data_IF_112378912923
#
_entry.id   IF_112378912923
#
_cell.length_a   1.000
_cell.length_b   1.000
_cell.length_c   1.000
_cell.angle_alpha   90.00
_cell.angle_beta   90.00
_cell.angle_gamma   90.00
#
_symmetry.space_group_name_H-M   'P 1'
#
loop_
_entity.id
_entity.type
_entity.pdbx_description
1 polymer ?
#
# COMPACT_ATOMS: atom_id res chain seq x y z
N UNK A 1 22.88 16.16 -16.82
CA UNK A 1 22.11 16.68 -15.89
C UNK A 1 22.88 15.46 -14.06
N UNK A 2 23.20 15.98 -13.60
CA UNK A 2 23.41 16.01 -11.81
C UNK A 2 22.56 14.89 -11.70
N UNK A 3 22.37 14.09 -11.29
CA UNK A 3 21.48 12.90 -10.37
C UNK A 3 21.42 13.30 -9.67
N UNK A 4 19.52 13.29 -9.61
CA UNK A 4 18.84 13.62 -8.38
C UNK A 4 18.77 12.66 -7.57
N UNK A 5 18.76 13.43 -6.09
CA UNK A 5 19.49 13.04 -4.82
C UNK A 5 17.81 11.96 -4.18
N UNK A 6 18.53 10.71 -4.57
CA UNK A 6 17.47 9.79 -3.96
C UNK A 6 17.59 9.58 -2.54
N UNK A 7 16.24 9.03 -1.71
CA UNK A 7 16.21 9.42 -0.47
C UNK A 7 14.98 7.58 -0.50
N UNK A 8 15.50 6.90 0.13
CA UNK A 8 15.11 5.53 0.31
C UNK A 8 14.40 5.16 2.13
N UNK A 9 13.59 4.61 2.17
CA UNK A 9 12.74 4.25 3.50
C UNK A 9 12.64 2.60 3.47
N UNK A 10 12.66 1.73 3.83
CA UNK A 10 12.16 0.62 4.42
C UNK A 10 11.16 0.27 5.51
N UNK A 11 9.83 -0.11 5.40
CA UNK A 11 9.03 -0.57 6.44
C UNK A 11 9.25 -2.63 5.94
N UNK A 12 9.72 -3.11 7.57
CA UNK A 12 9.41 -4.21 6.97
C UNK A 12 8.56 -4.85 8.01
N UNK A 13 7.74 -5.70 7.70
CA UNK A 13 6.74 -7.06 8.59
C UNK A 13 7.15 -7.59 8.21
N UNK A 14 7.61 -8.50 9.87
CA UNK A 14 7.89 -10.24 9.78
C UNK A 14 6.74 -10.53 10.52
N UNK A 15 6.35 -11.49 10.39
CA UNK A 15 5.07 -12.41 11.28
C UNK A 15 6.47 -13.06 11.83
N UNK A 16 5.66 -13.46 13.54
CA UNK A 16 6.59 -13.88 14.83
C UNK A 16 6.20 -15.60 14.74
N UNK A 17 6.98 -16.70 14.95
CA UNK A 17 6.60 -17.71 15.18
C UNK A 17 6.42 -18.58 16.32
N UNK A 18 4.91 -17.95 17.06
CA UNK A 18 4.67 -17.74 18.50
C UNK A 18 4.19 -19.01 18.78
N UNK A 19 3.31 -19.83 20.02
CA UNK A 19 2.60 -20.87 19.88
C UNK A 19 1.03 -20.07 19.55
N UNK A 20 0.63 -19.18 20.07
CA UNK A 20 -0.31 -18.27 19.62
C UNK A 20 -0.28 -16.78 19.74
N UNK A 21 -1.49 -16.21 18.90
CA UNK A 21 -1.79 -15.24 18.20
C UNK A 21 -1.46 -14.29 19.63
N UNK A 22 -1.54 -13.10 19.23
CA UNK A 22 -1.30 -11.64 19.76
C UNK A 22 -1.50 -11.29 21.15
N UNK A 23 -3.24 -11.46 20.97
CA UNK A 23 -4.10 -11.62 21.75
C UNK A 23 -5.11 -12.53 22.33
N UNK A 24 -5.42 -13.35 21.97
CA UNK A 24 -5.62 -14.81 22.34
C UNK A 24 -4.61 -15.90 21.99
N UNK A 25 -5.02 -17.02 22.50
CA UNK A 25 -4.87 -18.10 22.59
C UNK A 25 -4.23 -18.90 21.44
N UNK A 26 -5.42 -18.48 20.24
CA UNK A 26 -5.54 -19.30 19.26
C UNK A 26 -4.35 -19.93 18.39
N UNK A 27 -3.68 -20.66 17.97
CA UNK A 27 -2.63 -21.07 17.38
C UNK A 27 -2.44 -20.38 15.99
N UNK A 28 -1.13 -19.58 15.43
CA UNK A 28 -1.23 -18.73 14.33
C UNK A 28 -1.06 -19.71 12.92
N UNK A 29 -2.03 -19.96 12.74
CA UNK A 29 -2.18 -21.50 11.26
C UNK A 29 -2.92 -20.73 9.98
N UNK A 30 -2.13 -20.80 9.16
CA UNK A 30 -2.78 -19.75 7.71
C UNK A 30 -4.01 -21.43 7.41
N UNK A 31 -4.84 -21.10 7.04
CA UNK A 31 -5.78 -22.20 6.18
C UNK A 31 -5.85 -22.52 5.09
N UNK A 32 -6.45 -22.99 4.24
CA UNK A 32 -7.05 -23.18 3.05
C UNK A 32 -8.29 -24.13 2.76
N UNK A 33 -8.38 -24.83 3.60
CA UNK A 33 -9.68 -25.62 3.60
C UNK A 33 -10.97 -24.70 3.54
N UNK A 34 -12.20 -25.38 3.56
CA UNK A 34 -13.47 -24.54 4.37
C UNK A 34 -13.26 -23.91 5.11
N UNK A 35 -14.06 -23.17 5.35
CA UNK A 35 -14.25 -22.26 6.79
C UNK A 35 -15.65 -22.91 7.54
N UNK A 36 -14.97 -23.28 9.08
CA UNK A 36 -16.20 -24.08 10.04
C UNK A 36 -17.50 -22.54 9.56
N UNK A 37 -17.53 -21.73 9.59
CA UNK A 37 -18.44 -20.02 10.22
C UNK A 37 -18.11 -19.30 9.27
N UNK A 38 -19.22 -18.38 8.72
CA UNK A 38 -18.93 -17.15 8.14
C UNK A 38 -20.32 -16.33 8.75
N UNK A 39 -19.61 -14.62 9.27
CA UNK A 39 -20.32 -13.56 9.71
C UNK A 39 -20.22 -12.34 8.52
N UNK A 40 -21.64 -11.65 9.09
CA UNK A 40 -21.29 -10.67 7.78
C UNK A 40 -20.90 -9.17 8.93
N UNK A 41 -20.43 -8.32 8.92
CA UNK A 41 -20.55 -7.14 9.16
C UNK A 41 -20.39 -5.50 8.27
N UNK A 42 -20.58 -4.87 8.88
CA UNK A 42 -20.76 -3.11 8.38
C UNK A 42 -19.43 -2.32 9.33
N UNK A 43 -18.21 -2.16 8.89
CA UNK A 43 -17.75 -0.89 9.81
C UNK A 43 -18.65 0.22 9.55
N UNK A 44 -18.44 1.25 10.79
CA UNK A 44 -19.19 2.67 10.47
C UNK A 44 -18.00 3.81 10.83
N UNK A 45 -18.24 4.74 10.13
CA UNK A 45 -17.22 5.86 11.10
C UNK A 45 -17.29 6.32 12.44
N UNK A 46 -16.04 6.30 13.13
CA UNK A 46 -16.30 6.99 14.49
C UNK A 46 -15.59 8.65 14.07
N UNK A 47 -16.33 9.07 14.71
CA UNK A 47 -16.18 10.54 14.75
C UNK A 47 -15.18 11.24 15.82
N UNK A 48 -14.04 11.88 15.79
CA UNK A 48 -13.50 12.79 16.49
C UNK A 48 -14.17 13.14 17.37
N UNK A 49 -13.09 13.46 18.07
CA UNK A 49 -13.45 14.33 19.50
C UNK A 49 -14.20 16.03 19.58
N UNK A 50 -13.85 16.23 17.93
CA UNK A 50 -13.97 17.39 17.88
C UNK A 50 -15.29 17.63 16.64
N UNK A 51 -15.51 16.38 16.56
CA UNK A 51 -16.93 15.85 15.24
C UNK A 51 -16.25 15.80 13.97
N UNK A 52 -15.39 15.70 13.62
CA UNK A 52 -14.43 15.93 12.83
C UNK A 52 -14.37 13.94 11.76
N UNK A 53 -14.59 13.88 10.54
CA UNK A 53 -14.05 13.13 9.96
C UNK A 53 -13.33 12.28 9.17
N UNK A 54 -12.47 11.77 9.44
CA UNK A 54 -11.16 11.31 8.68
C UNK A 54 -12.23 11.19 6.82
N UNK A 55 -11.15 11.97 6.23
CA UNK A 55 -11.84 11.86 4.96
C UNK A 55 -11.53 10.41 3.99
N UNK A 56 -10.50 9.64 4.19
CA UNK A 56 -10.07 8.57 3.71
C UNK A 56 -11.21 7.76 4.38
N UNK A 57 -11.63 7.90 5.43
CA UNK A 57 -12.70 6.95 6.19
C UNK A 57 -13.72 7.33 5.40
N UNK A 58 -14.23 8.02 5.11
CA UNK A 58 -15.74 8.67 4.89
C UNK A 58 -15.62 8.34 3.59
N UNK A 59 -14.53 8.03 2.54
CA UNK A 59 -14.50 7.38 1.15
C UNK A 59 -14.59 6.25 1.38
N UNK A 60 -13.77 5.27 2.08
CA UNK A 60 -14.49 3.77 1.93
C UNK A 60 -15.74 3.70 2.13
N UNK A 61 -15.61 4.71 3.58
CA UNK A 61 -17.45 4.38 3.80
C UNK A 61 -18.52 4.61 3.12
N UNK A 62 -18.38 5.74 1.92
CA UNK A 62 -19.00 5.54 0.76
C UNK A 62 -19.61 4.82 0.11
N UNK A 63 -18.56 3.76 0.09
CA UNK A 63 -18.44 2.42 -1.15
C UNK A 63 -19.38 1.37 -0.69
N UNK A 64 -20.26 1.92 0.45
CA UNK A 64 -21.12 1.06 1.45
C UNK A 64 -20.98 -0.03 1.57
N UNK A 65 -19.35 -0.92 1.19
CA UNK A 65 -19.44 -2.06 1.49
C UNK A 65 -19.77 -2.92 2.67
N UNK A 66 -20.08 -4.59 2.45
CA UNK A 66 -20.33 -5.02 3.63
C UNK A 66 -18.64 -6.06 3.85
N UNK A 67 -18.70 -6.73 5.14
CA UNK A 67 -17.58 -7.44 5.31
C UNK A 67 -17.95 -9.43 5.35
N UNK A 68 -17.81 -10.23 4.55
CA UNK A 68 -17.36 -11.22 5.23
C UNK A 68 -16.52 -12.11 5.45
N UNK A 69 -16.62 -12.59 6.91
CA UNK A 69 -15.55 -12.91 7.75
C UNK A 69 -15.94 -14.89 7.53
N UNK A 70 -14.68 -15.30 7.01
CA UNK A 70 -14.77 -16.84 7.37
C UNK A 70 -13.95 -17.15 8.66
N UNK A 71 -14.29 -17.81 9.39
CA UNK A 71 -13.66 -18.17 10.81
C UNK A 71 -13.75 -19.86 10.36
N UNK A 72 -12.62 -20.41 11.24
CA UNK A 72 -12.43 -21.39 11.70
C UNK A 72 -12.32 -21.72 13.31
N UNK A 73 -13.22 -22.67 14.02
CA UNK A 73 -13.59 -22.45 15.18
C UNK A 73 -12.46 -23.30 16.16
N UNK A 74 -11.27 -24.02 15.53
CA UNK A 74 -9.81 -24.66 16.00
C UNK A 74 -8.86 -23.66 15.65
N UNK A 75 -8.88 -22.96 15.12
CA UNK A 75 -7.60 -21.73 14.76
C UNK A 75 -8.15 -20.06 15.38
N UNK A 76 -9.47 -20.18 15.31
CA UNK A 76 -10.01 -18.49 15.64
C UNK A 76 -11.03 -18.20 16.61
N UNK A 77 -10.99 -17.67 17.69
CA UNK A 77 -12.27 -17.28 18.72
C UNK A 77 -12.38 -16.34 18.65
N UNK A 78 -13.45 -15.78 20.07
CA UNK A 78 -14.33 -14.26 19.97
C UNK A 78 -13.56 -13.15 19.93
N UNK A 79 -11.91 -13.76 20.04
CA UNK A 79 -11.51 -12.06 20.19
C UNK A 79 -11.28 -11.65 18.71
N UNK A 80 -10.44 -12.56 17.92
CA UNK A 80 -10.87 -12.41 16.55
C UNK A 80 -12.24 -12.21 15.87
N UNK A 81 -13.39 -12.80 16.59
CA UNK A 81 -14.61 -12.10 15.36
C UNK A 81 -15.08 -10.95 16.30
N UNK A 82 -14.30 -9.91 17.38
CA UNK A 82 -15.03 -8.94 17.99
C UNK A 82 -15.95 -9.12 18.57
N UNK A 83 -16.26 -10.55 19.48
CA UNK A 83 -16.90 -10.87 20.01
C UNK A 83 -16.51 -11.00 21.73
N UNK A 84 -15.22 -11.04 22.01
CA UNK A 84 -14.52 -10.63 23.29
C UNK A 84 -13.40 -10.06 23.42
N UNK A 85 -13.20 -9.14 24.68
CA UNK A 85 -12.57 -8.62 24.96
C UNK A 85 -10.81 -9.01 24.35
N UNK A 86 -9.69 -8.58 23.90
CA UNK A 86 -8.76 -9.21 23.66
C UNK A 86 -7.97 -9.79 25.22
N UNK A 87 -7.16 -10.52 25.23
CA UNK A 87 -6.51 -11.18 26.48
C UNK A 87 -5.43 -10.08 26.35
N UNK A 88 -4.35 -10.67 27.85
CA UNK A 88 -3.03 -9.90 27.37
C UNK A 88 -2.09 -10.58 26.82
N UNK A 89 -1.30 -9.09 26.47
CA UNK A 89 -0.10 -9.05 25.20
C UNK A 89 0.44 -10.61 25.60
N UNK A 90 0.82 -11.76 24.30
CA UNK A 90 1.84 -12.46 24.21
C UNK A 90 2.92 -12.52 24.71
N UNK A 91 3.61 -12.72 25.58
CA UNK A 91 4.46 -12.71 26.37
C UNK A 91 5.85 -13.08 25.38
N UNK A 92 5.58 -14.02 24.83
CA UNK A 92 6.67 -15.12 23.35
C UNK A 92 6.45 -14.16 22.08
N UNK A 93 5.56 -13.43 21.32
CA UNK A 93 5.59 -12.34 20.84
C UNK A 93 6.74 -11.03 21.59
N UNK A 94 6.31 -10.73 22.57
CA UNK A 94 7.46 -9.59 23.42
C UNK A 94 8.48 -10.01 23.55
N UNK A 95 9.01 -10.57 23.61
CA UNK A 95 10.39 -11.54 23.98
C UNK A 95 11.20 -11.64 22.54
N UNK A 96 10.22 -12.29 21.38
CA UNK A 96 11.03 -11.87 20.40
C UNK A 96 11.40 -10.35 19.95
N UNK A 97 10.28 -9.76 20.32
CA UNK A 97 10.20 -8.21 19.64
C UNK A 97 11.29 -7.56 20.12
N UNK A 98 11.66 -7.66 21.54
CA UNK A 98 12.55 -6.80 22.57
C UNK A 98 14.03 -7.74 21.73
N UNK A 99 13.61 -9.13 21.73
CA UNK A 99 15.13 -9.37 21.28
C UNK A 99 15.69 -8.88 19.66
N UNK A 100 14.11 -8.85 19.12
CA UNK A 100 15.15 -7.95 17.70
C UNK A 100 15.39 -6.47 17.94
N UNK A 101 14.55 -5.44 18.88
CA UNK A 101 15.09 -4.54 19.18
C UNK A 101 16.34 -4.38 19.43
N UNK A 102 17.22 -5.45 20.85
CA UNK A 102 18.43 -5.33 20.98
C UNK A 102 19.29 -5.70 19.74
N UNK A 103 19.23 -6.57 19.08
CA UNK A 103 20.23 -6.86 17.90
C UNK A 103 19.86 -5.66 16.78
N UNK A 104 19.26 -4.75 16.79
CA UNK A 104 19.10 -3.90 15.85
C UNK A 104 19.61 -2.43 16.74
N UNK A 105 20.01 -2.20 17.75
CA UNK A 105 20.33 -1.66 18.55
C UNK A 105 19.39 -0.68 19.26
N UNK A 106 18.38 -0.75 18.98
CA UNK A 106 17.22 0.02 19.41
C UNK A 106 17.31 0.49 21.39
N UNK A 107 16.90 1.54 21.28
CA UNK A 107 16.13 1.50 23.15
C UNK A 107 14.65 1.22 22.99
N UNK A 108 14.74 0.34 24.10
CA UNK A 108 13.59 -0.46 24.68
C UNK A 108 12.85 0.47 25.32
N UNK A 109 11.56 0.31 25.21
CA UNK A 109 10.75 1.45 26.08
C UNK A 109 10.47 0.63 27.68
N UNK A 110 10.61 1.76 28.65
CA UNK A 110 10.56 1.25 29.78
C UNK A 110 8.77 0.28 30.70
N UNK A 111 7.75 0.79 29.05
CA UNK A 111 6.52 0.79 29.96
C UNK A 111 5.58 0.11 27.97
N UNK A 112 5.04 -0.95 27.59
CA UNK A 112 4.55 -1.08 27.06
C UNK A 112 3.25 -0.49 26.39
N UNK A 113 2.63 0.03 25.80
CA UNK A 113 1.05 0.86 25.66
C UNK A 113 0.49 0.11 23.93
N UNK A 114 -0.60 -0.68 23.94
CA UNK A 114 -1.14 -1.09 23.47
C UNK A 114 -1.81 0.08 22.87
N UNK A 115 -2.00 0.38 21.62
CA UNK A 115 -2.71 1.66 20.60
C UNK A 115 -3.66 1.05 19.73
N UNK A 116 -4.55 1.80 19.37
CA UNK A 116 -5.49 1.44 18.47
C UNK A 116 -5.25 2.26 16.74
N UNK A 117 -4.50 1.48 15.99
CA UNK A 117 -4.59 1.88 14.54
C UNK A 117 -5.76 1.79 13.85
N UNK A 118 -6.41 2.84 13.64
CA UNK A 118 -7.53 2.86 12.67
C UNK A 118 -7.62 1.99 11.32
N UNK A 119 -8.17 0.74 10.88
CA UNK A 119 -8.28 0.34 9.87
C UNK A 119 -9.92 0.27 9.24
N UNK A 120 -10.39 0.57 7.83
CA UNK A 120 -11.68 1.20 7.88
C UNK A 120 -11.70 -0.13 6.49
N UNK A 121 -10.71 -0.70 6.12
CA UNK A 121 -10.96 -1.58 4.90
C UNK A 121 -11.01 -2.72 5.32
N UNK A 122 -11.76 -3.25 6.52
CA UNK A 122 -12.43 -4.46 7.08
C UNK A 122 -11.44 -5.79 7.03
N UNK A 123 -10.08 -5.13 7.17
CA UNK A 123 -9.21 -6.32 7.45
C UNK A 123 -9.28 -6.60 8.74
N UNK A 124 -9.38 -5.86 9.85
CA UNK A 124 -9.59 -5.80 10.90
C UNK A 124 -11.05 -5.83 11.43
N UNK A 125 -11.75 -7.16 12.24
CA UNK A 125 -13.47 -7.45 12.66
C UNK A 125 -13.60 -5.92 13.77
N UNK A 126 -12.34 -5.57 14.80
CA UNK A 126 -12.64 -4.52 15.56
C UNK A 126 -12.46 -2.90 14.58
N UNK A 127 -12.12 -3.09 13.64
CA UNK A 127 -11.87 -1.47 12.59
C UNK A 127 -10.97 -1.21 13.30
N UNK A 128 -9.74 -1.44 14.08
CA UNK A 128 -8.87 -1.26 14.20
C UNK A 128 -7.87 -1.93 14.48
N UNK A 129 -6.10 -2.07 14.21
CA UNK A 129 -5.11 -2.75 14.21
C UNK A 129 -4.75 -2.21 15.88
N UNK A 130 -4.21 -3.53 16.49
CA UNK A 130 -3.70 -3.57 17.68
C UNK A 130 -2.42 -3.70 17.95
N UNK A 131 -1.48 -2.06 18.02
CA UNK A 131 0.07 -1.71 17.61
C UNK A 131 0.50 -1.46 18.78
N UNK A 132 1.90 -1.92 18.95
CA UNK A 132 2.48 -1.01 20.09
C UNK A 132 3.89 -1.37 20.23
N UNK A 133 4.38 0.20 20.33
CA UNK A 133 5.95 0.74 20.23
C UNK A 133 6.78 -0.33 21.26
N UNK A 134 7.66 -0.81 20.75
CA UNK A 134 8.60 -1.57 22.04
C UNK A 134 9.96 -1.22 21.87
N UNK A 135 10.45 -0.19 20.91
CA UNK A 135 12.06 0.28 20.64
C UNK A 135 12.14 1.26 19.47
N UNK A 136 12.68 2.14 19.52
CA UNK A 136 13.05 3.50 19.22
C UNK A 136 14.95 3.59 18.73
N UNK A 137 15.04 4.66 18.16
CA UNK A 137 16.21 5.24 17.99
C UNK A 137 17.71 3.93 17.84
N UNK A 138 17.37 3.31 17.12
CA UNK A 138 18.44 2.04 16.62
C UNK A 138 19.29 2.32 15.59
N UNK A 139 19.99 1.34 15.20
CA UNK A 139 20.41 1.20 14.12
C UNK A 139 21.08 -0.05 13.41
N UNK A 140 21.24 -0.02 11.95
CA UNK A 140 21.97 -1.29 11.88
C UNK A 140 23.29 -0.81 10.65
N UNK A 141 24.27 -1.95 10.77
CA UNK A 141 25.50 -0.94 9.91
C UNK A 141 25.05 -1.87 8.79
N UNK A 142 25.60 -1.48 7.37
CA UNK A 142 25.81 -2.05 6.18
C UNK A 142 27.03 -1.21 5.40
N UNK A 143 27.87 -1.97 5.24
CA UNK A 143 28.82 -1.67 4.23
C UNK A 143 29.26 -0.10 4.73
N UNK A 144 29.81 -0.24 6.42
CA UNK A 144 30.40 1.01 7.52
C UNK A 144 29.24 2.06 7.27
N UNK A 145 28.21 2.16 7.10
CA UNK A 145 27.14 3.34 6.98
C UNK A 145 26.02 2.80 8.21
N UNK A 146 25.86 3.45 8.99
CA UNK A 146 24.85 3.37 9.95
C UNK A 146 23.27 3.58 9.37
N UNK A 147 23.00 2.75 9.00
CA UNK A 147 21.04 2.71 8.70
C UNK A 147 20.51 2.87 9.94
N UNK A 148 19.66 4.04 10.57
CA UNK A 148 18.82 4.05 11.83
C UNK A 148 17.91 3.16 11.65
N UNK A 149 17.49 2.84 12.51
CA UNK A 149 16.13 2.45 12.47
C UNK A 149 14.98 3.40 13.77
N UNK A 150 14.29 3.70 13.43
CA UNK A 150 13.41 4.96 13.95
C UNK A 150 12.68 4.28 14.73
N UNK A 151 11.89 3.24 14.06
CA UNK A 151 10.89 2.43 15.38
C UNK A 151 11.04 0.92 14.77
N UNK A 152 10.48 0.31 15.92
CA UNK A 152 10.05 -1.48 15.99
C UNK A 152 8.74 -1.37 16.52
N UNK A 153 8.01 -1.88 16.34
CA UNK A 153 6.65 -2.37 16.46
C UNK A 153 6.18 -3.44 17.04
N UNK A 154 4.96 -3.82 17.93
CA UNK A 154 4.58 -5.32 17.76
C UNK A 154 3.60 -5.30 17.55
N UNK A 155 2.57 -5.81 16.69
CA UNK A 155 1.49 -5.69 16.14
C UNK A 155 0.71 -6.83 15.71
N UNK A 156 -0.85 -6.77 15.34
CA UNK A 156 -1.55 -7.96 14.88
C UNK A 156 -1.36 -7.91 13.05
N UNK A 157 -0.94 -8.91 12.98
CA UNK A 157 -1.80 -8.91 11.01
C UNK A 157 -3.22 -8.90 11.10
N UNK A 158 -2.97 -8.43 9.71
CA UNK A 158 -4.37 -8.45 9.33
C UNK A 158 -5.32 -9.84 8.81
N UNK A 159 -6.44 -9.34 8.98
CA UNK A 159 -7.06 -10.92 7.96
C UNK A 159 -6.71 -10.76 6.38
N UNK A 160 -7.07 -11.94 5.97
CA UNK A 160 -6.90 -12.27 4.71
C UNK A 160 -7.69 -12.14 3.52
N UNK A 161 -7.60 -11.25 2.99
CA UNK A 161 -8.46 -10.93 1.75
C UNK A 161 -8.35 -12.49 0.94
N UNK A 162 -9.88 -12.82 0.67
CA UNK A 162 -9.89 -13.82 -0.10
C UNK A 162 -10.91 -13.68 -1.49
N UNK A 163 -11.62 -12.63 -1.45
CA UNK A 163 -12.39 -12.43 -2.25
C UNK A 163 -13.27 -10.90 -2.22
N UNK A 164 -13.43 -10.48 -3.44
CA UNK A 164 -13.88 -8.91 -3.57
C UNK A 164 -15.05 -8.93 -4.90
N UNK A 165 -15.95 -8.65 -4.47
CA UNK A 165 -17.41 -7.81 -5.54
C UNK A 165 -17.70 -6.63 -5.31
N UNK A 166 -18.30 -6.12 -6.03
CA UNK A 166 -18.94 -4.98 -6.07
C UNK A 166 -19.21 -3.96 -5.06
N UNK A 167 -19.78 -4.66 -3.74
CA UNK A 167 -20.17 -4.34 -2.30
C UNK A 167 -20.54 -5.13 -1.22
N UNK A 168 -19.28 -6.31 -1.43
CA UNK A 168 -18.88 -7.39 -0.39
C UNK A 168 -16.93 -7.70 -0.50
N UNK A 169 -16.48 -7.64 0.45
CA UNK A 169 -15.50 -7.87 0.50
C UNK A 169 -14.97 -9.26 1.39
N UNK A 170 -14.39 -10.37 1.19
CA UNK A 170 -14.34 -11.74 1.52
C UNK A 170 -13.22 -11.62 2.45
N UNK A 171 -13.09 -11.73 4.10
CA UNK A 171 -11.52 -12.19 4.69
C UNK A 171 -11.91 -13.53 5.22
N UNK A 172 -10.72 -14.12 5.55
CA UNK A 172 -10.43 -14.97 6.35
C UNK A 172 -9.68 -14.72 7.65
N UNK A 173 -10.06 -15.30 8.55
CA UNK A 173 -9.98 -14.49 10.19
C UNK A 173 -8.29 -15.30 10.38
N UNK A 174 -8.21 -16.78 9.84
CA UNK A 174 -6.74 -16.98 9.91
C UNK A 174 -5.36 -16.74 10.33
N UNK A 175 -5.51 -15.33 9.79
CA UNK A 175 -4.44 -14.29 9.76
C UNK A 175 -4.48 -13.51 10.85
N UNK A 176 -5.66 -13.10 10.91
CA UNK A 176 -5.89 -11.65 11.89
C UNK A 176 -5.40 -12.56 13.10
N UNK A 177 -4.36 -11.42 13.91
CA UNK A 177 -3.63 -11.96 15.40
C UNK A 177 -2.66 -12.44 15.35
N UNK A 178 -2.32 -12.99 14.27
CA UNK A 178 -0.78 -13.19 13.88
C UNK A 178 0.30 -12.31 14.61
N UNK A 179 1.02 -12.43 15.47
CA UNK A 179 2.05 -11.67 15.75
C UNK A 179 3.44 -11.06 14.79
N UNK A 180 3.42 -9.82 14.39
CA UNK A 180 4.22 -8.93 13.82
C UNK A 180 4.91 -8.44 14.09
N UNK A 181 5.97 -8.02 13.67
CA UNK A 181 6.98 -6.93 13.95
C UNK A 181 6.98 -5.96 12.92
N UNK A 182 7.08 -4.96 12.94
CA UNK A 182 7.36 -3.64 12.35
C UNK A 182 8.48 -3.09 12.88
N UNK A 183 9.08 -3.18 11.41
CA UNK A 183 10.65 -2.06 11.74
C UNK A 183 10.81 -1.27 10.63
N UNK A 184 10.89 0.11 10.99
CA UNK A 184 10.76 0.77 10.04
C UNK A 184 12.44 2.02 9.93
N UNK A 185 12.92 1.64 8.67
CA UNK A 185 14.12 2.36 8.96
C UNK A 185 14.01 4.33 8.73
N UNK A 186 15.29 5.19 9.18
CA UNK A 186 15.10 6.11 8.40
C UNK A 186 15.44 6.67 6.73
N UNK A 187 15.46 7.71 6.30
CA UNK A 187 14.95 7.81 5.07
C UNK A 187 16.47 8.19 4.66
N UNK A 188 17.79 7.39 4.93
CA UNK A 188 19.04 7.79 4.56
C UNK A 188 19.78 7.18 3.56
N UNK A 189 18.45 6.08 3.10
CA UNK A 189 19.56 4.88 1.58
C UNK A 189 19.52 5.91 0.22
N UNK A 190 20.46 5.60 -0.04
CA UNK A 190 20.82 6.88 -1.61
C UNK A 190 21.08 6.12 -2.69
N UNK A 191 20.57 4.68 -2.57
CA UNK A 191 21.09 3.66 -3.81
C UNK A 191 20.18 2.75 -4.05
N UNK A 192 19.67 2.13 -5.33
CA UNK A 192 18.42 0.87 -5.06
C UNK A 192 19.58 -0.35 -4.70
N UNK A 193 20.83 -0.30 -4.64
CA UNK A 193 21.57 -1.43 -4.64
C UNK A 193 21.43 -1.26 -3.13
N UNK A 194 21.86 -0.45 -2.20
CA UNK A 194 21.90 -0.48 -0.85
C UNK A 194 20.64 -0.48 -0.18
N UNK A 195 19.70 -0.41 -0.64
CA UNK A 195 17.99 -0.66 -0.27
C UNK A 195 17.86 -1.92 -0.36
N UNK A 196 18.49 -3.09 -1.09
CA UNK A 196 18.35 -4.26 -1.09
C UNK A 196 19.42 -4.87 -0.34
N UNK A 197 20.69 -4.08 -0.11
CA UNK A 197 21.63 -5.04 1.07
C UNK A 197 20.83 -4.87 2.37
N UNK A 198 20.34 -2.97 2.49
CA UNK A 198 19.85 -3.12 3.93
C UNK A 198 18.67 -3.79 4.28
N UNK A 199 17.72 -4.24 3.54
CA UNK A 199 16.37 -5.34 3.41
C UNK A 199 17.20 -6.66 3.95
N UNK A 200 18.15 -7.22 2.44
CA UNK A 200 19.11 -8.26 3.29
C UNK A 200 19.31 -8.51 5.06
N UNK A 201 19.99 -7.65 5.26
CA UNK A 201 20.76 -7.38 6.40
C UNK A 201 19.83 -7.41 7.59
N UNK A 202 18.52 -7.12 7.33
CA UNK A 202 17.43 -6.64 8.51
C UNK A 202 17.04 -8.61 8.46
N UNK A 203 16.76 -8.53 7.52
CA UNK A 203 16.02 -10.21 7.00
C UNK A 203 16.79 -11.39 7.55
N UNK A 204 18.49 -10.69 7.77
CA UNK A 204 19.14 -11.82 8.11
C UNK A 204 19.27 -11.98 9.56
N UNK A 205 19.41 -10.52 9.85
CA UNK A 205 19.08 -11.07 11.96
C UNK A 205 17.98 -11.27 12.30
N UNK A 206 16.12 -10.95 11.64
CA UNK A 206 15.42 -11.50 12.07
C UNK A 206 15.48 -13.10 11.64
N UNK A 207 16.03 -13.71 10.55
CA UNK A 207 16.05 -14.97 10.30
C UNK A 207 17.17 -15.64 12.09
N UNK A 208 18.00 -14.99 11.93
CA UNK A 208 19.03 -15.20 12.95
C UNK A 208 18.45 -15.50 14.27
N UNK A 209 17.55 -15.23 14.76
CA UNK A 209 16.14 -15.10 15.71
C UNK A 209 15.75 -16.74 16.05
N UNK A 210 15.67 -17.79 14.61
CA UNK A 210 15.01 -18.79 14.50
C UNK A 210 13.23 -18.51 15.26
N UNK A 211 13.16 -17.34 15.63
CA UNK A 211 11.41 -17.21 15.55
C UNK A 211 10.63 -16.81 15.03
N UNK A 212 11.16 -16.05 13.90
CA UNK A 212 10.33 -15.86 12.90
C UNK A 212 9.74 -17.05 11.64
N UNK A 213 7.73 -16.69 11.15
CA UNK A 213 8.02 -17.43 10.13
C UNK A 213 8.32 -17.50 9.41
N UNK A 214 8.44 -18.59 8.12
CA UNK A 214 9.22 -18.67 7.27
C UNK A 214 8.19 -19.35 6.03
N UNK A 215 8.34 -18.96 4.49
CA UNK A 215 7.46 -19.18 3.59
C UNK A 215 6.77 -18.14 2.92
N UNK A 216 5.90 -18.58 2.12
CA UNK A 216 5.57 -16.81 0.74
C UNK A 216 4.39 -16.28 2.05
N UNK A 217 4.52 -15.04 1.83
CA UNK A 217 3.62 -14.49 2.78
C UNK A 217 4.31 -13.95 4.27
N UNK A 218 4.93 -14.72 4.34
CA UNK A 218 5.40 -14.33 6.30
C UNK A 218 6.10 -12.99 6.13
N UNK A 219 7.03 -12.37 5.53
CA UNK A 219 7.42 -10.88 5.35
C UNK A 219 6.44 -10.04 4.96
N UNK A 220 7.02 -8.86 4.41
CA UNK A 220 6.37 -7.50 3.84
C UNK A 220 6.84 -6.67 4.05
N UNK A 221 7.39 -5.92 2.56
CA UNK A 221 8.59 -4.77 2.50
C UNK A 221 7.70 -4.10 2.37
N UNK A 222 7.52 -2.64 2.69
CA UNK A 222 6.78 -1.28 2.18
C UNK A 222 7.81 -0.61 1.44
N UNK A 223 8.64 0.20 0.75
CA UNK A 223 9.64 1.27 -0.51
C UNK A 223 8.99 2.49 0.18
N UNK A 224 9.39 3.11 0.93
CA UNK A 224 9.38 4.72 0.47
C UNK A 224 10.37 5.57 -0.09
N UNK A 225 10.00 5.55 -1.51
CA UNK A 225 10.90 6.29 -2.46
C UNK A 225 11.06 7.74 -2.62
N UNK A 226 11.83 8.79 -2.91
CA UNK A 226 11.72 10.08 -3.03
C UNK A 226 13.16 10.33 -4.01
N UNK A 227 13.02 11.07 -5.05
CA UNK A 227 14.14 11.88 -5.38
C UNK A 227 13.98 13.53 -5.24
N UNK A 228 15.21 14.27 -5.37
CA UNK A 228 15.22 15.52 -4.99
C UNK A 228 14.24 16.73 -6.54
N UNK A 229 13.51 16.64 -5.52
CA UNK A 229 12.76 17.93 -6.21
C UNK A 229 11.08 16.94 -6.75
N UNK A 230 10.97 15.69 -6.54
CA UNK A 230 10.06 14.90 -6.78
C UNK A 230 8.90 14.67 -4.96
N UNK A 231 8.73 13.47 -5.26
CA UNK A 231 8.20 13.40 -4.02
C UNK A 231 7.93 12.22 -3.12
N UNK A 232 7.53 12.13 -2.10
CA UNK A 232 7.30 10.55 -1.70
C UNK A 232 6.54 9.97 -1.59
N UNK A 233 6.96 8.75 -2.37
CA UNK A 233 5.85 7.69 -2.84
C UNK A 233 6.19 6.46 -2.28
N UNK A 234 5.16 5.83 -1.60
CA UNK A 234 5.04 4.86 -0.59
C UNK A 234 4.98 3.47 -1.77
N UNK A 235 5.50 2.18 -2.21
CA UNK A 235 5.41 1.15 -2.95
C UNK A 235 5.13 -0.04 -1.77
N UNK A 236 3.97 -0.96 -1.72
CA UNK A 236 3.49 -1.67 -1.10
C UNK A 236 3.76 -2.61 -1.32
N UNK A 237 3.64 -3.75 -0.74
CA UNK A 237 3.49 -5.20 -0.92
C UNK A 237 4.83 -5.98 -1.43
N UNK A 238 6.56 -5.14 -1.49
CA UNK A 238 7.24 -5.85 -2.26
C UNK A 238 7.59 -7.14 -0.99
N UNK A 239 7.40 -8.51 -1.75
CA UNK A 239 7.53 -9.53 -0.78
C UNK A 239 8.62 -10.38 -1.28
N UNK A 240 9.28 -10.29 -2.83
CA UNK A 240 10.73 -10.70 -3.40
C UNK A 240 11.73 -9.27 -2.79
N UNK A 241 12.81 -10.05 -1.89
CA UNK A 241 14.30 -9.18 -1.82
C UNK A 241 14.45 -8.74 -3.22
N UNK A 242 14.76 -9.50 -3.67
CA UNK A 242 15.52 -9.43 -5.36
C UNK A 242 15.27 -8.27 -5.90
N UNK A 243 13.28 -8.00 -6.30
CA UNK A 243 12.97 -7.05 -6.70
C UNK A 243 13.53 -5.95 -5.92
N UNK A 244 13.51 -5.24 -4.85
CA UNK A 244 13.44 -4.40 -4.20
C UNK A 244 14.79 -3.31 -5.02
N UNK A 245 16.22 -3.55 -5.44
CA UNK A 245 16.78 -2.42 -6.09
C UNK A 245 15.83 -2.38 -7.66
N UNK A 246 15.50 -3.15 -8.02
CA UNK A 246 14.67 -2.75 -9.48
C UNK A 246 13.49 -2.02 -8.83
N UNK A 247 12.65 -2.26 -8.22
CA UNK A 247 11.81 -1.15 -7.86
C UNK A 247 12.06 0.19 -7.75
N UNK A 248 12.90 0.17 -6.73
CA UNK A 248 13.51 1.29 -6.63
C UNK A 248 14.33 2.68 -7.71
N UNK A 249 14.72 1.80 -8.74
CA UNK A 249 15.40 2.30 -9.74
C UNK A 249 14.33 2.85 -10.45
N UNK A 250 13.21 1.97 -11.05
CA UNK A 250 11.97 2.42 -11.53
C UNK A 250 11.38 3.18 -11.20
N UNK A 251 11.05 3.51 -10.06
CA UNK A 251 10.22 4.48 -9.01
C UNK A 251 11.20 5.63 -9.32
N UNK A 252 12.57 5.86 -8.94
CA UNK A 252 13.04 6.78 -9.14
C UNK A 252 13.36 7.67 -10.73
N UNK A 253 13.55 6.82 -11.85
CA UNK A 253 13.42 6.92 -13.21
C UNK A 253 12.27 7.47 -13.65
N UNK A 254 10.98 7.01 -12.95
CA UNK A 254 9.21 7.53 -12.89
C UNK A 254 9.37 8.89 -12.71
N UNK A 255 9.53 9.13 -11.16
CA UNK A 255 9.94 10.82 -10.74
C UNK A 255 10.42 11.56 -11.59
N UNK A 256 11.78 10.81 -11.75
CA UNK A 256 12.88 12.20 -12.65
C UNK A 256 12.25 12.39 -14.07
N UNK A 257 11.57 11.54 -14.58
CA UNK A 257 10.72 11.56 -15.81
C UNK A 257 9.73 12.73 -15.55
N UNK A 258 8.93 12.51 -14.63
CA UNK A 258 7.50 13.38 -14.68
C UNK A 258 8.06 14.78 -14.23
N UNK A 259 9.34 14.78 -13.16
CA UNK A 259 9.98 16.10 -12.92
C UNK A 259 10.39 16.49 -14.35
N UNK A 260 11.21 15.77 -15.27
CA UNK A 260 11.55 16.88 -17.04
C UNK A 260 9.82 17.00 -17.20
N UNK A 261 8.96 16.42 -17.46
CA UNK A 261 7.80 16.61 -17.83
C UNK A 261 7.20 18.11 -17.32
N UNK A 262 6.90 17.98 -15.74
CA UNK A 262 6.79 19.65 -15.00
C UNK A 262 7.65 20.80 -15.76
N UNK A 263 8.85 20.20 -15.68
CA UNK A 263 10.15 21.33 -16.07
C UNK A 263 9.82 22.05 -17.99
N UNK A 264 9.33 20.75 -18.63
CA UNK A 264 9.01 21.31 -19.79
C UNK A 264 7.67 22.29 -20.37
N UNK A 265 6.55 21.29 -19.56
CA UNK A 265 5.16 22.35 -19.07
C UNK A 265 5.30 24.06 -18.53
N UNK A 266 6.33 23.97 -17.76
CA UNK A 266 6.71 25.17 -17.16
C UNK A 266 7.17 26.07 -18.24
N UNK A 267 8.03 25.65 -19.13
CA UNK A 267 8.73 26.02 -19.95
C UNK A 267 7.94 26.45 -21.66
N UNK A 268 7.04 26.20 -21.51
CA UNK A 268 5.88 26.06 -22.46
C UNK A 268 4.85 27.42 -21.82
N UNK A 269 5.05 27.74 -20.68
CA UNK A 269 4.28 28.76 -19.92
C UNK A 269 3.24 28.30 -19.35
N UNK A 270 2.56 26.59 -19.54
CA UNK A 270 1.30 26.44 -18.73
C UNK A 270 1.50 26.53 -17.37
N UNK A 271 0.05 26.86 -17.05
CA UNK A 271 -0.57 27.50 -15.73
C UNK A 271 -1.47 26.45 -14.97
N UNK A 272 -1.81 25.81 -13.97
CA UNK A 272 -2.79 25.21 -13.07
C UNK A 272 -3.72 25.76 -14.10
N UNK A 273 -4.30 27.14 -13.55
CA UNK A 273 -5.07 27.84 -14.31
C UNK A 273 -5.59 27.75 -15.75
N UNK A 274 -4.65 27.09 -16.28
CA UNK A 274 -4.60 27.05 -18.02
C UNK A 274 -5.45 25.14 -18.04
N UNK A 275 -5.43 24.98 -17.62
CA UNK A 275 -6.22 23.42 -16.80
C UNK A 275 -7.77 23.68 -16.51
N UNK A 276 -8.50 24.01 -17.36
CA UNK A 276 -9.98 24.10 -16.88
C UNK A 276 -10.43 23.16 -17.20
N UNK A 277 -11.29 22.61 -16.26
CA UNK A 277 -12.15 21.78 -15.67
C UNK A 277 -13.50 21.56 -16.52
N UNK A 278 -13.63 21.94 -17.61
CA UNK A 278 -14.40 22.01 -18.58
C UNK A 278 -14.74 21.26 -19.75
N UNK A 279 -15.07 19.66 -20.06
CA UNK A 279 -14.86 18.78 -20.32
C UNK A 279 -16.12 18.99 -22.01
N UNK A 280 -15.69 18.83 -23.10
CA UNK A 280 -16.02 19.44 -24.72
C UNK A 280 -17.55 17.72 -24.58
N UNK A 281 -18.56 17.82 -24.92
CA UNK A 281 -19.40 16.59 -25.44
C UNK A 281 -18.80 16.77 -27.33
N UNK A 282 -17.98 15.19 -27.35
CA UNK A 282 -17.42 15.47 -28.97
C UNK A 282 -18.34 13.55 -29.08
N UNK A 283 -19.25 13.42 -28.78
CA UNK A 283 -20.00 12.44 -29.18
C UNK A 283 -20.45 12.86 -30.38
N UNK A 284 -20.60 13.46 -30.98
CA UNK A 284 -21.04 13.55 -33.10
C UNK A 284 -19.56 13.17 -33.55
N UNK A 285 -18.03 13.51 -32.93
CA UNK A 285 -17.52 13.31 -33.67
C UNK A 285 -16.98 11.94 -34.03
N UNK A 286 -17.59 10.94 -32.40
CA UNK A 286 -17.51 9.37 -32.97
C UNK A 286 -18.68 8.93 -33.63
N UNK A 287 -19.86 9.37 -34.05
CA UNK A 287 -20.58 9.05 -34.30
C UNK A 287 -20.65 7.55 -35.68
N UNK A 288 -19.61 8.13 -36.48
CA UNK A 288 -19.06 7.10 -37.31
C UNK A 288 -17.40 6.54 -37.56
N UNK A 289 -16.96 6.54 -35.87
CA UNK A 289 -15.49 5.90 -35.84
C UNK A 289 -15.72 4.67 -36.10
N UNK A 290 -14.47 4.03 -36.12
CA UNK A 290 -14.45 2.45 -36.50
C UNK A 290 -13.96 2.08 -35.29
N UNK A 291 -13.42 3.14 -34.04
CA UNK A 291 -13.73 2.39 -32.87
C UNK A 291 -14.29 1.48 -32.39
N UNK A 292 -14.13 0.33 -32.04
CA UNK A 292 -14.87 -0.92 -31.50
C UNK A 292 -15.11 -0.31 -30.09
N UNK A 293 -14.56 0.30 -29.12
CA UNK A 293 -14.99 0.65 -27.67
C UNK A 293 -15.33 1.95 -27.89
N UNK A 294 -15.22 2.67 -28.24
CA UNK A 294 -16.30 4.03 -28.39
C UNK A 294 -17.48 4.04 -29.28
N UNK A 295 -17.19 2.64 -30.30
CA UNK A 295 -18.93 1.89 -30.46
C UNK A 295 -19.88 1.86 -30.13
N UNK A 296 -19.12 0.80 -28.52
CA UNK A 296 -19.71 -0.17 -27.89
C UNK A 296 -20.37 0.94 -26.78
N UNK A 297 -19.78 2.26 -25.90
CA UNK A 297 -20.14 3.01 -25.30
C UNK A 297 -20.88 3.90 -25.24
N UNK A 298 -21.16 3.96 -26.78
CA UNK A 298 -22.36 4.77 -27.44
C UNK A 298 -23.63 4.33 -27.54
N UNK A 299 -23.49 2.74 -28.30
CA UNK A 299 -24.51 1.75 -28.27
C UNK A 299 -25.49 1.93 -26.75
N UNK A 300 -24.57 1.63 -26.05
CA UNK A 300 -25.03 1.48 -24.53
C UNK A 300 -25.63 2.67 -23.64
N UNK A 301 -25.70 4.29 -24.37
CA UNK A 301 -26.29 5.50 -24.14
C UNK A 301 -25.71 5.96 -23.76
N UNK A 302 -24.01 6.21 -23.67
CA UNK A 302 -22.76 6.72 -23.20
C UNK A 302 -22.81 8.02 -23.73
N UNK A 303 -22.13 8.94 -23.63
CA UNK A 303 -21.22 9.83 -23.98
C UNK A 303 -19.75 10.24 -24.06
N UNK A 304 -19.22 10.76 -25.48
CA UNK A 304 -17.91 11.04 -25.11
C UNK A 304 -17.61 12.18 -24.92
N UNK A 305 -16.54 12.46 -24.06
CA UNK A 305 -15.96 13.71 -23.28
C UNK A 305 -14.81 13.95 -23.36
N UNK A 306 -14.10 15.52 -24.19
CA UNK A 306 -13.36 15.66 -24.60
C UNK A 306 -12.53 16.54 -23.37
N UNK A 307 -11.18 16.85 -22.87
CA UNK A 307 -10.86 17.86 -22.07
C UNK A 307 -9.63 18.19 -22.59
N UNK A 308 -9.24 19.95 -23.08
CA UNK A 308 -8.39 20.16 -23.77
C UNK A 308 -7.25 20.38 -22.37
N UNK A 309 -5.64 20.37 -22.63
CA UNK A 309 -4.65 20.17 -22.06
C UNK A 309 -4.12 20.97 -22.69
N UNK A 310 -3.75 22.50 -22.35
CA UNK A 310 -2.86 23.59 -22.86
C UNK A 310 -1.37 22.91 -22.86
N UNK A 311 -0.50 22.63 -23.91
CA UNK A 311 0.83 22.42 -23.67
C UNK A 311 1.28 21.25 -23.54
N UNK A 312 0.54 20.31 -23.22
CA UNK A 312 0.72 18.73 -23.21
C UNK A 312 0.88 18.07 -24.14
N UNK A 313 0.75 18.29 -25.58
CA UNK A 313 1.59 17.70 -26.87
C UNK A 313 2.77 17.29 -27.02
N UNK A 314 2.66 16.04 -26.90
CA UNK A 314 3.58 15.35 -27.14
C UNK A 314 4.30 14.43 -25.65
N UNK A 315 3.81 15.08 -24.53
CA UNK A 315 4.02 15.09 -23.17
C UNK A 315 3.43 13.37 -22.77
N UNK A 316 2.27 13.12 -23.17
CA UNK A 316 1.24 12.02 -22.69
C UNK A 316 1.54 10.52 -22.87
N UNK A 317 1.95 11.21 -24.43
CA UNK A 317 2.88 10.15 -25.04
C UNK A 317 4.25 9.48 -24.26
N UNK A 318 4.90 10.36 -23.38
CA UNK A 318 6.18 10.54 -23.11
C UNK A 318 6.20 9.44 -22.09
N UNK A 319 7.53 8.28 -21.88
CA UNK A 319 7.88 7.09 -21.44
C UNK A 319 8.08 7.94 -20.03
N UNK A 320 7.73 7.11 -19.05
CA UNK A 320 8.29 7.59 -17.47
C UNK A 320 8.98 6.24 -17.07
N UNK A 321 8.57 4.86 -17.39
CA UNK A 321 8.85 3.98 -16.99
C UNK A 321 8.82 3.10 -18.11
N UNK A 322 9.48 1.79 -18.28
CA UNK A 322 9.69 0.64 -19.80
C UNK A 322 7.63 0.45 -19.22
N UNK A 323 7.48 0.85 -20.64
CA UNK A 323 6.42 0.26 -20.93
C UNK A 323 5.07 1.24 -20.51
N UNK A 324 5.55 2.17 -19.56
CA UNK A 324 4.42 3.27 -19.30
C UNK A 324 4.64 4.46 -19.47
N UNK A 325 4.05 5.33 -20.09
CA UNK A 325 3.34 6.59 -20.25
C UNK A 325 2.95 7.68 -19.42
N UNK A 326 2.88 8.98 -19.91
CA UNK A 326 2.33 10.01 -18.58
C UNK A 326 0.71 9.79 -19.04
N UNK A 327 0.33 9.61 -20.32
CA UNK A 327 -0.97 8.93 -20.35
C UNK A 327 -1.43 7.65 -19.68
N UNK A 328 -0.76 6.48 -19.15
CA UNK A 328 -1.04 5.47 -18.56
C UNK A 328 -1.47 5.93 -17.05
N UNK A 329 -0.50 6.90 -16.00
CA UNK A 329 -0.31 7.40 -15.20
C UNK A 329 -2.05 7.77 -15.16
N UNK A 330 -2.24 8.89 -16.36
CA UNK A 330 -3.85 9.64 -15.98
C UNK A 330 -5.01 8.63 -16.19
N UNK A 331 -4.91 7.41 -16.85
CA UNK A 331 -5.74 6.56 -17.15
C UNK A 331 -6.08 5.72 -15.96
N UNK A 332 -4.81 5.46 -15.32
CA UNK A 332 -4.66 4.17 -13.62
C UNK A 332 -5.98 5.55 -12.83
N UNK A 333 -5.52 6.63 -12.84
CA UNK A 333 -6.72 7.69 -11.91
C UNK A 333 -8.03 7.88 -12.43
N UNK A 334 -8.15 7.73 -13.42
CA UNK A 334 -9.36 7.97 -14.13
C UNK A 334 -10.39 6.70 -13.96
N UNK A 335 -9.29 5.56 -13.80
CA UNK A 335 -10.17 3.89 -13.66
C UNK A 335 -10.27 3.91 -12.30
N UNK A 336 -9.65 4.61 -11.48
CA UNK A 336 -9.58 4.33 -9.88
C UNK A 336 -10.79 5.76 -9.66
N UNK A 337 -11.29 6.81 -10.10
CA UNK A 337 -11.56 7.64 -9.44
C UNK A 337 -13.50 7.46 -10.03
N UNK A 338 -13.22 7.52 -11.38
CA UNK A 338 -14.49 7.72 -12.38
C UNK A 338 -14.76 6.34 -12.61
N UNK A 339 -14.23 4.75 -12.45
CA UNK A 339 -14.41 3.68 -12.73
C UNK A 339 -14.94 3.59 -14.50
N UNK A 340 -14.13 4.65 -15.27
CA UNK A 340 -14.56 3.77 -16.38
C UNK A 340 -13.20 2.67 -17.05
N UNK A 341 -13.16 2.40 -18.09
CA UNK A 341 -12.34 1.51 -18.84
C UNK A 341 -10.91 2.03 -18.89
N UNK A 342 -10.74 3.09 -19.19
CA UNK A 342 -9.63 3.90 -20.02
C UNK A 342 -10.06 5.36 -20.29
N UNK A 343 -8.63 5.65 -21.04
CA UNK A 343 -9.10 6.91 -21.77
C UNK A 343 -8.23 6.75 -22.83
N UNK A 344 -8.93 7.97 -23.73
CA UNK A 344 -7.95 8.12 -24.99
C UNK A 344 -6.83 9.66 -25.25
N UNK A 345 -6.16 9.26 -25.59
CA UNK A 345 -5.03 10.83 -25.59
C UNK A 345 -4.06 11.17 -26.83
N UNK A 346 -3.93 12.28 -27.44
CA UNK A 346 -3.86 12.90 -28.54
C UNK A 346 -2.14 12.08 -28.99
N UNK A 347 -1.82 11.84 -28.27
CA UNK A 347 -0.32 11.20 -28.68
C UNK A 347 0.01 9.81 -28.78
N UNK A 348 -1.26 9.20 -28.55
CA UNK A 348 -1.82 7.73 -28.95
C UNK A 348 -2.31 7.59 -30.33
N UNK A 349 -2.77 8.68 -30.53
CA UNK A 349 -3.46 8.74 -32.18
C UNK A 349 -2.81 9.31 -33.47
N UNK A 350 -3.23 9.32 -34.64
CA UNK A 350 -4.26 7.92 -34.71
C UNK A 350 -3.45 6.40 -34.79
N UNK A 351 -4.81 5.76 -33.71
CA UNK A 351 -4.76 4.18 -33.27
C UNK A 351 -6.48 3.76 -32.88
N UNK A 352 -6.49 2.59 -32.58
CA UNK A 352 -7.04 1.93 -32.32
C UNK A 352 -8.95 2.19 -33.27
N UNK A 353 -8.85 2.39 -34.20
CA UNK A 353 -9.61 2.78 -35.18
C UNK A 353 -10.16 4.21 -35.21
N UNK A 354 -9.52 5.41 -34.33
CA UNK A 354 -9.68 6.93 -34.47
C UNK A 354 -8.64 7.37 -35.53
N UNK A 355 -9.31 7.74 -36.76
CA UNK A 355 -8.88 8.52 -37.64
C UNK A 355 -8.59 10.07 -37.18
#
# INVERSE_FOLDING_TARGET
MPERKLKVGLEIHQMLDTRGKLFCSCPPVIRRDEPHAKFRRWLRLARSELGELDPAAVFEYMKGRSFLYEAYMDTVCLVEMDEEPPHPLNSEALEIALTICLMLNCKVVDEVHVMRKIVIDGSNTTGFQRTALIGFDGYVEVNGKRIPINTVCLEEDAARKVGEGRREVIYRLDRLGIPLVEIATGPVISSPKEAGLVALRIGQLLRMTGRVKRGLGTIRQDLNVSVAGGARVEIKGVQELELIPRIVELEARRQEALLEIRDELRRRGVREEDIAARPVDVTDVFRDTNCRIAKRALKSGGVALALKLPGFKGLLGREIQPGRRLGTEMAERARYWAEVGGIFHSDELPAYGIS
#
